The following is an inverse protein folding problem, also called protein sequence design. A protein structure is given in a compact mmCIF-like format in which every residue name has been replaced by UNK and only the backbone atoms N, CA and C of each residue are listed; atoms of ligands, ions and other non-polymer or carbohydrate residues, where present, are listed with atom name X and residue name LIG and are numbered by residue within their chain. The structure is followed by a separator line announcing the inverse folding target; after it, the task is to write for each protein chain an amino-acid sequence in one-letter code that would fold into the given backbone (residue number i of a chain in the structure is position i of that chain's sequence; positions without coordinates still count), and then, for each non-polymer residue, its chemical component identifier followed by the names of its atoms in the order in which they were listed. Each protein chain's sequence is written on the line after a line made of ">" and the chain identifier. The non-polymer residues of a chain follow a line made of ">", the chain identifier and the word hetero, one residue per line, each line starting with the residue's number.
data_IF_186136400783
#
_entry.id   IF_186136400783
#
_cell.length_a   1.000
_cell.length_b   1.000
_cell.length_c   1.000
_cell.angle_alpha   90.00
_cell.angle_beta   90.00
_cell.angle_gamma   90.00
#
_symmetry.space_group_name_H-M   'P 1'
#
loop_
_entity.id
_entity.type
_entity.pdbx_description
1 polymer ?
#
# COMPACT_ATOMS: atom_id res chain seq x y z
N UNK A 1 1.45 39.32 -50.82
CA UNK A 1 2.76 40.51 -50.13
C UNK A 1 2.95 40.54 -48.89
N UNK A 2 4.26 39.36 -48.98
CA UNK A 2 5.00 38.64 -47.45
C UNK A 2 5.43 39.60 -47.02
N UNK A 3 5.38 39.23 -45.76
CA UNK A 3 6.35 40.05 -44.33
C UNK A 3 7.44 38.96 -44.24
N UNK A 4 9.19 39.38 -44.42
CA UNK A 4 10.07 38.90 -44.30
C UNK A 4 10.39 39.42 -43.33
N UNK A 5 11.15 38.71 -42.17
CA UNK A 5 12.11 38.82 -41.23
C UNK A 5 13.35 38.96 -40.70
N UNK A 6 14.11 39.98 -40.94
CA UNK A 6 15.10 40.23 -41.05
C UNK A 6 15.84 40.52 -40.07
N UNK A 7 17.36 39.65 -39.60
CA UNK A 7 18.11 40.04 -38.45
C UNK A 7 19.30 40.86 -37.95
N UNK A 8 19.13 41.63 -37.13
CA UNK A 8 20.19 42.36 -37.07
C UNK A 8 21.20 42.12 -36.16
N UNK A 9 22.39 42.49 -36.66
CA UNK A 9 24.05 41.94 -36.36
C UNK A 9 23.88 42.69 -34.84
N UNK A 10 25.06 42.35 -33.89
CA UNK A 10 25.25 42.62 -32.72
C UNK A 10 26.91 42.19 -32.92
N UNK A 11 26.95 43.95 -32.23
CA UNK A 11 28.45 45.15 -32.71
C UNK A 11 29.26 44.18 -31.54
N UNK A 12 30.76 43.86 -32.18
CA UNK A 12 32.02 43.45 -32.11
C UNK A 12 32.95 44.53 -30.91
N UNK A 13 32.60 44.43 -29.32
CA UNK A 13 33.25 45.32 -28.60
C UNK A 13 34.77 44.47 -28.40
N UNK A 14 35.97 45.30 -29.23
CA UNK A 14 37.41 45.26 -28.49
C UNK A 14 37.60 45.57 -27.87
N UNK A 15 38.17 45.62 -26.41
CA UNK A 15 38.63 45.37 -25.21
C UNK A 15 40.46 45.13 -25.79
N UNK A 16 41.12 46.27 -25.27
CA UNK A 16 42.72 47.06 -25.50
C UNK A 16 43.43 46.09 -24.40
N UNK A 17 44.60 45.80 -24.69
CA UNK A 17 45.61 45.21 -24.22
C UNK A 17 45.99 46.14 -23.27
N UNK A 18 45.96 46.05 -21.96
CA UNK A 18 47.15 46.99 -20.95
C UNK A 18 48.15 45.86 -20.53
N UNK A 19 49.10 46.34 -20.03
CA UNK A 19 50.13 46.24 -19.49
C UNK A 19 50.41 46.45 -18.17
N UNK A 20 50.12 45.37 -17.36
CA UNK A 20 49.58 44.83 -15.57
C UNK A 20 50.48 44.24 -15.15
N UNK A 21 51.67 44.12 -14.83
CA UNK A 21 52.32 42.74 -14.03
C UNK A 21 51.07 42.16 -12.67
N UNK A 22 51.09 41.19 -13.11
CA UNK A 22 50.19 40.34 -11.87
C UNK A 22 50.58 40.15 -10.51
N UNK A 23 50.17 41.04 -9.34
CA UNK A 23 50.75 40.75 -8.32
C UNK A 23 50.20 39.27 -8.12
N UNK A 24 51.51 38.62 -7.25
CA UNK A 24 50.90 36.74 -6.80
C UNK A 24 49.73 36.87 -6.24
N UNK A 25 48.70 35.86 -6.26
CA UNK A 25 47.99 35.73 -5.45
C UNK A 25 48.33 34.55 -4.21
N UNK A 26 47.78 34.86 -3.41
CA UNK A 26 47.93 33.60 -1.72
C UNK A 26 47.82 32.43 -2.18
N UNK A 27 46.74 31.92 -3.55
CA UNK A 27 46.40 30.84 -3.55
C UNK A 27 46.66 30.35 -4.75
N UNK A 28 47.86 30.76 -5.19
CA UNK A 28 48.55 30.27 -6.63
C UNK A 28 49.22 28.80 -6.04
N UNK A 29 49.75 28.63 -4.80
CA UNK A 29 50.59 27.72 -4.54
C UNK A 29 49.28 26.53 -4.08
N UNK A 30 48.10 26.68 -3.93
CA UNK A 30 47.70 25.28 -3.72
C UNK A 30 47.15 24.30 -5.20
N UNK A 31 47.07 23.50 -5.53
CA UNK A 31 47.25 22.54 -6.06
C UNK A 31 45.79 22.37 -6.75
N UNK A 32 45.16 22.83 -7.75
CA UNK A 32 44.02 22.29 -8.76
C UNK A 32 44.09 21.15 -9.12
N UNK A 33 43.80 20.45 -7.92
CA UNK A 33 43.21 19.01 -8.61
C UNK A 33 41.90 19.33 -9.68
N UNK A 34 42.18 18.25 -10.58
CA UNK A 34 41.69 18.15 -12.09
C UNK A 34 39.95 17.45 -11.17
N UNK A 35 38.69 17.82 -11.97
CA UNK A 35 37.54 16.79 -11.51
C UNK A 35 37.87 15.72 -12.55
N UNK A 36 38.00 14.41 -12.05
CA UNK A 36 38.34 13.16 -12.84
C UNK A 36 39.53 12.44 -12.24
N UNK A 37 40.56 12.95 -11.74
CA UNK A 37 41.64 11.80 -11.53
C UNK A 37 41.63 11.59 -9.81
N UNK A 38 41.03 10.06 -9.69
CA UNK A 38 41.09 9.41 -8.49
C UNK A 38 42.58 9.16 -8.39
N UNK A 39 43.36 9.40 -6.89
CA UNK A 39 43.89 9.16 -6.31
C UNK A 39 43.78 7.94 -5.96
N UNK A 40 44.92 7.16 -6.25
CA UNK A 40 45.02 5.49 -5.51
C UNK A 40 45.80 5.85 -4.28
N UNK A 41 44.96 6.19 -3.20
CA UNK A 41 45.27 5.94 -1.75
C UNK A 41 44.00 5.41 -1.33
N UNK A 42 43.29 4.43 -2.03
CA UNK A 42 42.70 3.19 -1.25
C UNK A 42 43.52 2.84 0.08
N UNK A 43 43.57 3.07 0.95
CA UNK A 43 43.27 2.70 1.96
C UNK A 43 42.06 2.26 2.32
N UNK A 44 41.19 0.95 1.59
CA UNK A 44 39.72 0.36 2.49
C UNK A 44 40.08 0.37 3.96
N UNK A 45 39.41 1.59 4.58
CA UNK A 45 38.73 1.49 5.85
C UNK A 45 37.74 0.79 5.26
N UNK A 46 37.84 -0.90 5.41
CA UNK A 46 36.70 -1.55 5.20
C UNK A 46 35.78 -1.55 6.71
N UNK A 47 34.51 -0.51 6.73
CA UNK A 47 33.99 -0.73 7.74
C UNK A 47 33.02 -1.36 7.45
N UNK A 48 32.92 -2.28 8.38
CA UNK A 48 32.13 -3.98 8.79
C UNK A 48 31.26 -4.55 7.42
N UNK A 49 31.83 -5.57 7.01
CA UNK A 49 30.91 -6.73 6.76
C UNK A 49 29.48 -6.37 7.31
N UNK A 50 28.64 -5.96 6.53
CA UNK A 50 26.86 -6.51 7.07
C UNK A 50 27.21 -7.57 7.70
N UNK A 51 27.30 -7.19 9.24
CA UNK A 51 27.36 -8.71 10.15
C UNK A 51 25.98 -8.72 10.97
N UNK A 52 25.50 -10.04 10.80
CA UNK A 52 23.99 -10.38 10.98
C UNK A 52 23.77 -9.63 12.37
N UNK A 53 22.27 -8.88 12.38
CA UNK A 53 22.00 -8.12 13.83
C UNK A 53 22.10 -8.85 14.71
N UNK A 54 22.42 -8.46 16.06
CA UNK A 54 22.43 -9.01 17.00
C UNK A 54 20.77 -9.19 17.68
N UNK A 55 20.26 -10.48 18.08
CA UNK A 55 18.75 -10.84 18.12
C UNK A 55 18.46 -11.14 19.73
N UNK A 56 17.95 -9.99 20.40
CA UNK A 56 17.83 -10.00 21.25
C UNK A 56 15.62 -10.51 22.12
N UNK A 57 15.64 -11.03 20.59
CA UNK A 57 13.74 -11.32 20.95
C UNK A 57 12.94 -10.58 20.46
N UNK A 58 11.70 -10.81 20.59
CA UNK A 58 10.43 -10.28 19.78
C UNK A 58 10.56 -8.43 20.44
N UNK A 59 10.38 -7.40 19.33
CA UNK A 59 10.62 -6.28 19.62
C UNK A 59 9.31 -5.63 20.00
N UNK A 60 8.76 -4.72 21.14
CA UNK A 60 7.75 -4.11 21.62
C UNK A 60 7.57 -2.96 20.73
N UNK A 61 8.23 -2.40 19.89
CA UNK A 61 8.30 -1.37 19.21
C UNK A 61 6.88 -0.74 18.57
N UNK A 62 6.27 -1.51 17.73
CA UNK A 62 4.78 -1.30 17.31
C UNK A 62 3.94 -0.83 18.51
N UNK A 63 3.56 -1.76 19.33
CA UNK A 63 2.81 -1.47 20.57
C UNK A 63 2.73 -0.29 21.23
N UNK A 64 4.20 -0.33 21.38
CA UNK A 64 4.63 1.53 22.24
C UNK A 64 4.40 2.20 21.43
N UNK A 65 4.82 2.54 20.21
CA UNK A 65 4.46 3.82 19.71
C UNK A 65 3.20 3.77 19.21
N UNK A 66 2.48 2.75 18.87
CA UNK A 66 0.86 3.10 18.48
C UNK A 66 -0.13 2.81 19.89
N UNK A 67 -0.14 3.82 20.42
CA UNK A 67 -1.37 4.02 21.99
C UNK A 67 -2.77 4.00 21.61
N UNK A 68 -3.09 2.47 21.43
CA UNK A 68 -4.46 1.73 20.55
C UNK A 68 -4.47 1.08 21.74
N UNK A 69 -5.79 1.34 22.45
CA UNK A 69 -6.70 0.42 23.21
C UNK A 69 -7.81 -0.35 23.04
N UNK A 70 -8.38 -0.21 21.87
CA UNK A 70 -9.93 -0.82 21.48
C UNK A 70 -9.39 -0.94 19.77
N UNK A 71 -10.69 -1.64 19.75
CA UNK A 71 -10.45 -2.21 18.05
C UNK A 71 -10.96 -0.82 17.21
N UNK A 72 -11.64 -0.11 17.90
CA UNK A 72 -12.57 0.87 16.62
C UNK A 72 -11.33 1.74 16.99
N UNK A 73 -10.40 2.14 18.23
CA UNK A 73 -9.81 2.48 18.21
C UNK A 73 -8.01 2.39 17.08
N UNK A 74 -8.12 0.97 17.08
CA UNK A 74 -7.16 0.58 15.85
C UNK A 74 -7.62 0.90 14.51
N UNK A 75 -8.76 0.74 13.92
CA UNK A 75 -9.26 0.71 12.96
C UNK A 75 -9.44 2.18 12.73
N UNK A 76 -9.80 3.32 13.48
CA UNK A 76 -9.39 4.90 13.14
C UNK A 76 -7.69 4.98 13.15
N UNK A 77 -7.19 4.39 13.82
CA UNK A 77 -5.61 5.18 13.88
C UNK A 77 -5.88 4.46 12.82
N UNK A 78 -5.35 3.23 11.60
CA UNK A 78 -5.25 2.58 10.69
C UNK A 78 -5.77 3.21 9.56
N UNK A 79 -6.88 3.96 9.41
CA UNK A 79 -7.14 4.61 8.47
C UNK A 79 -6.50 5.92 8.49
N UNK A 80 -6.33 6.83 9.47
CA UNK A 80 -6.11 8.02 9.55
C UNK A 80 -4.56 7.80 9.44
N UNK A 81 -3.51 7.01 9.42
CA UNK A 81 -2.22 6.90 9.55
C UNK A 81 -1.82 6.35 8.01
N UNK A 82 -2.17 5.61 7.11
CA UNK A 82 -2.41 5.06 6.26
C UNK A 82 -1.39 5.61 5.27
N UNK A 83 -1.84 7.41 4.53
CA UNK A 83 -0.78 8.01 3.73
C UNK A 83 -0.09 9.15 4.84
N UNK A 84 1.02 9.40 4.29
CA UNK A 84 1.71 10.47 4.66
C UNK A 84 1.13 11.85 3.79
N UNK A 85 1.38 13.26 4.42
CA UNK A 85 0.89 14.29 3.86
C UNK A 85 1.68 14.68 2.40
N UNK A 86 1.35 15.29 2.01
CA UNK A 86 1.56 16.19 0.23
C UNK A 86 2.84 16.37 0.36
N UNK A 87 3.75 16.22 -0.09
CA UNK A 87 5.40 17.09 0.23
C UNK A 87 5.21 18.41 -0.46
N UNK A 88 5.83 19.51 0.27
CA UNK A 88 5.85 20.80 -0.11
C UNK A 88 6.43 20.82 -1.79
N UNK A 89 7.34 20.40 -1.78
CA UNK A 89 8.49 20.39 -3.15
C UNK A 89 8.07 18.57 -3.48
N UNK A 90 7.30 17.97 -3.47
CA UNK A 90 7.05 17.31 -4.18
C UNK A 90 7.58 16.67 -5.33
N UNK A 91 7.68 17.94 -6.29
CA UNK A 91 7.94 17.17 -7.81
C UNK A 91 6.86 16.41 -8.55
N UNK A 92 6.21 16.64 -8.03
CA UNK A 92 4.88 15.84 -8.44
C UNK A 92 3.96 17.22 -9.57
N UNK A 93 3.44 16.40 -10.79
CA UNK A 93 2.83 17.96 -11.76
C UNK A 93 1.50 17.85 -10.96
N UNK A 94 0.55 18.29 -11.20
CA UNK A 94 -0.55 18.78 -11.05
C UNK A 94 -2.02 17.80 -10.41
N UNK A 95 -1.36 17.25 -11.98
CA UNK A 95 -2.62 15.84 -12.62
C UNK A 95 -2.27 14.34 -11.54
N UNK A 96 -0.91 14.57 -11.18
CA UNK A 96 -0.24 13.36 -10.54
C UNK A 96 -0.78 13.82 -8.83
N UNK A 97 -0.83 15.07 -8.42
CA UNK A 97 -1.39 14.98 -6.75
C UNK A 97 -2.82 15.38 -6.88
N UNK A 98 -3.75 15.34 -8.09
CA UNK A 98 -4.75 15.46 -8.27
C UNK A 98 -5.27 13.92 -7.91
N UNK A 99 -4.45 12.90 -9.16
CA UNK A 99 -4.69 11.06 -9.04
C UNK A 99 -3.95 10.38 -7.51
N UNK A 100 -3.36 11.24 -6.91
CA UNK A 100 -3.16 10.44 -5.65
C UNK A 100 -4.34 11.08 -4.80
N UNK A 101 -4.47 12.14 -4.63
CA UNK A 101 -5.97 12.78 -3.62
C UNK A 101 -7.25 12.16 -3.97
N UNK A 102 -7.61 11.73 -5.39
CA UNK A 102 -8.67 11.25 -5.70
C UNK A 102 -9.00 9.83 -5.53
N UNK A 103 -7.79 9.13 -5.58
CA UNK A 103 -7.29 7.88 -5.22
C UNK A 103 -7.70 7.62 -3.33
N UNK A 104 -7.13 8.16 -2.59
CA UNK A 104 -6.69 8.27 -1.41
C UNK A 104 -8.62 8.34 -0.85
N UNK A 105 -8.91 9.26 -1.79
CA UNK A 105 -10.67 9.40 -0.85
C UNK A 105 -11.24 8.03 -1.79
N UNK A 106 -11.20 7.66 -2.35
CA UNK A 106 -11.92 6.70 -2.95
C UNK A 106 -12.21 5.24 -2.51
N UNK A 107 -10.64 4.94 -1.61
CA UNK A 107 -10.20 3.98 -0.97
C UNK A 107 -11.91 3.81 0.19
N UNK A 108 -12.33 2.66 0.19
CA UNK A 108 -13.48 2.42 1.07
C UNK A 108 -12.42 2.16 2.41
N UNK A 109 -13.20 2.71 3.97
CA UNK A 109 -12.91 2.36 5.06
C UNK A 109 -12.50 0.91 5.86
N UNK A 110 -11.86 0.45 4.90
CA UNK A 110 -11.82 -1.21 5.37
C UNK A 110 -10.27 -1.74 5.85
N UNK A 111 -10.11 -2.15 7.50
CA UNK A 111 -8.78 -2.60 7.63
C UNK A 111 -8.57 -4.21 7.34
N UNK A 112 -7.38 -4.29 7.20
CA UNK A 112 -6.85 -5.78 7.72
C UNK A 112 -7.28 -6.11 9.02
N UNK A 113 -7.77 -7.47 9.26
CA UNK A 113 -7.71 -8.03 11.06
C UNK A 113 -6.38 -8.20 11.27
N UNK A 114 -5.39 -8.50 10.36
CA UNK A 114 -3.80 -8.88 10.84
C UNK A 114 -3.53 -7.33 11.18
N UNK A 115 -3.63 -6.40 11.08
CA UNK A 115 -3.05 -4.86 11.26
C UNK A 115 -3.63 -4.59 12.80
N UNK A 116 -4.95 -4.92 12.99
CA UNK A 116 -5.61 -4.48 14.12
C UNK A 116 -4.62 -5.50 15.26
N UNK A 117 -4.75 -6.90 15.05
CA UNK A 117 -3.99 -7.67 16.06
C UNK A 117 -2.17 -7.24 16.19
N UNK A 118 -1.39 -7.05 15.46
CA UNK A 118 -0.60 -6.09 15.83
C UNK A 118 -0.27 -4.95 16.38
N UNK A 119 -1.62 -3.96 16.47
CA UNK A 119 -1.59 -3.03 16.97
C UNK A 119 -1.72 -3.42 19.03
N UNK A 120 -2.61 -4.05 18.95
CA UNK A 120 -3.72 -4.38 20.57
C UNK A 120 -2.30 -5.53 21.02
N UNK A 121 -1.01 -6.15 20.66
CA UNK A 121 -0.86 -6.64 21.14
C UNK A 121 -1.50 -8.05 21.96
N UNK A 122 -2.74 -8.83 21.80
CA UNK A 122 -3.62 -9.03 22.59
C UNK A 122 -3.75 -10.40 21.79
N UNK A 123 -4.08 -11.02 20.97
CA UNK A 123 -4.48 -11.18 19.90
C UNK A 123 -6.09 -12.10 20.40
N UNK A 124 -6.04 -13.00 21.49
CA UNK A 124 -7.06 -13.37 22.27
C UNK A 124 -8.21 -12.82 23.01
N UNK A 125 -7.69 -11.68 23.24
CA UNK A 125 -8.80 -10.65 23.46
C UNK A 125 -9.36 -9.83 22.30
N UNK A 126 -8.10 -9.25 21.48
CA UNK A 126 -8.96 -8.45 20.49
C UNK A 126 -9.60 -9.59 19.65
N UNK A 127 -9.83 -10.32 19.02
CA UNK A 127 -10.43 -11.83 18.42
C UNK A 127 -12.08 -11.39 19.50
N UNK A 128 -11.97 -11.74 20.73
CA UNK A 128 -13.13 -11.78 21.80
C UNK A 128 -13.80 -10.12 21.79
N UNK A 129 -13.06 -8.93 21.47
CA UNK A 129 -13.43 -8.32 21.11
C UNK A 129 -14.12 -7.89 19.84
N UNK A 130 -13.62 -8.14 18.60
CA UNK A 130 -13.93 -8.17 17.10
C UNK A 130 -15.33 -9.54 17.49
N UNK A 131 -15.71 -10.59 17.69
CA UNK A 131 -16.63 -10.96 18.38
C UNK A 131 -17.71 -10.31 18.67
N UNK A 132 -17.76 -9.43 19.70
CA UNK A 132 -18.74 -9.13 20.28
C UNK A 132 -18.66 -7.92 19.27
N UNK A 133 -18.10 -6.68 18.76
CA UNK A 133 -18.23 -6.11 18.15
C UNK A 133 -19.48 -6.47 16.82
N UNK A 134 -18.86 -7.45 16.54
CA UNK A 134 -19.61 -7.90 15.26
C UNK A 134 -21.30 -8.54 15.77
N UNK A 135 -21.28 -8.88 16.75
CA UNK A 135 -22.21 -9.39 17.29
C UNK A 135 -23.50 -8.23 17.61
N UNK A 136 -22.51 -7.71 17.89
CA UNK A 136 -23.21 -6.19 18.25
C UNK A 136 -23.51 -5.35 17.32
N UNK A 137 -23.29 -5.48 15.96
CA UNK A 137 -23.28 -5.02 14.67
C UNK A 137 -22.75 -3.68 14.35
N UNK A 138 -21.68 -3.24 15.26
CA UNK A 138 -20.89 -2.18 15.21
C UNK A 138 -19.85 -2.23 14.53
N UNK A 139 -19.54 -3.48 14.44
CA UNK A 139 -18.10 -4.06 13.48
C UNK A 139 -19.15 -4.73 12.54
N UNK A 140 -18.43 -4.92 11.02
CA UNK A 140 -18.57 -5.72 9.66
C UNK A 140 -17.56 -6.34 9.26
N UNK A 141 -17.33 -7.79 9.73
CA UNK A 141 -16.21 -8.69 9.40
C UNK A 141 -16.21 -8.81 7.88
N UNK A 142 -15.57 -8.56 6.48
CA UNK A 142 -15.89 -8.76 5.63
C UNK A 142 -14.68 -10.06 4.85
N UNK A 143 -14.88 -11.30 4.23
CA UNK A 143 -14.21 -12.27 3.83
C UNK A 143 -14.01 -11.75 2.37
N UNK A 144 -13.39 -11.45 1.77
CA UNK A 144 -13.28 -11.71 0.44
C UNK A 144 -12.62 -13.08 -0.55
N UNK A 145 -13.39 -13.00 -1.02
CA UNK A 145 -13.01 -15.23 -1.48
C UNK A 145 -11.91 -14.98 -2.60
N UNK A 146 -10.70 -15.81 -2.37
CA UNK A 146 -9.61 -16.46 -3.44
C UNK A 146 -8.83 -15.05 -3.20
N UNK A 147 -8.87 -14.46 -2.27
CA UNK A 147 -7.87 -13.81 -1.63
C UNK A 147 -6.54 -14.05 -0.41
N UNK A 148 -7.15 -14.92 0.17
CA UNK A 148 -6.48 -15.42 1.09
C UNK A 148 -7.58 -15.05 2.51
N UNK A 149 -7.36 -16.51 3.04
CA UNK A 149 -8.37 -15.83 4.46
C UNK A 149 -7.44 -16.20 6.09
N UNK A 150 -6.22 -16.71 5.56
CA UNK A 150 -5.47 -16.47 6.38
C UNK A 150 -4.44 -15.73 6.92
N UNK A 151 -3.74 -15.63 7.82
CA UNK A 151 -3.14 -14.24 8.11
C UNK A 151 -2.44 -13.70 7.34
N UNK A 152 -1.57 -14.41 6.20
CA UNK A 152 -1.18 -13.76 5.17
C UNK A 152 -1.83 -13.22 4.07
N UNK A 153 -3.04 -13.44 4.28
CA UNK A 153 -3.74 -13.29 3.29
C UNK A 153 -4.49 -11.73 3.38
N UNK A 154 -5.09 -11.47 2.18
CA UNK A 154 -5.62 -10.15 1.95
C UNK A 154 -7.32 -9.98 1.81
N UNK A 155 -7.84 -10.67 2.26
CA UNK A 155 -9.10 -11.28 2.32
C UNK A 155 -10.08 -11.34 3.05
N UNK A 156 -9.37 -10.90 4.56
CA UNK A 156 -10.03 -10.61 6.06
C UNK A 156 -9.58 -9.63 6.58
N UNK A 157 -11.22 -8.48 6.44
CA UNK A 157 -11.19 -6.89 6.17
C UNK A 157 -12.30 -6.86 7.58
N UNK A 158 -11.85 -5.67 8.37
CA UNK A 158 -13.07 -5.20 9.00
C UNK A 158 -13.62 -3.25 8.67
N UNK A 159 -14.85 -3.37 8.81
CA UNK A 159 -15.19 -1.86 8.84
C UNK A 159 -16.19 -1.59 9.65
N UNK A 160 -16.07 -0.14 9.91
CA UNK A 160 -17.13 0.13 11.36
C UNK A 160 -18.54 0.17 10.23
N UNK A 161 -19.71 -0.40 10.67
CA UNK A 161 -21.05 -0.37 11.00
C UNK A 161 -21.64 1.15 10.14
N UNK A 162 -20.54 2.13 10.56
CA UNK A 162 -20.95 3.74 10.45
C UNK A 162 -20.99 4.02 9.34
N UNK A 163 -19.49 4.17 9.13
CA UNK A 163 -18.79 4.23 7.88
C UNK A 163 -18.90 3.45 6.69
N UNK A 164 -19.52 1.93 6.87
CA UNK A 164 -20.32 1.89 5.57
C UNK A 164 -21.48 2.29 5.49
N UNK A 165 -22.51 2.85 6.72
CA UNK A 165 -24.10 3.22 6.18
C UNK A 165 -24.02 4.56 5.44
N UNK A 166 -22.58 5.01 6.11
CA UNK A 166 -22.24 6.48 5.20
C UNK A 166 -21.98 6.45 3.97
N UNK A 167 -21.23 5.28 3.28
CA UNK A 167 -21.29 5.12 1.85
C UNK A 167 -22.34 4.88 1.27
N UNK A 168 -23.23 3.88 1.78
CA UNK A 168 -24.36 3.64 1.12
C UNK A 168 -25.11 4.89 1.14
N UNK A 169 -25.12 5.84 2.51
CA UNK A 169 -26.27 6.38 2.14
C UNK A 169 -25.21 8.02 1.29
N UNK A 170 -24.74 7.93 1.20
CA UNK A 170 -23.64 8.55 0.16
C UNK A 170 -23.61 8.26 -2.03
N UNK A 171 -24.15 6.86 -1.72
CA UNK A 171 -24.31 6.62 -3.04
C UNK A 171 -25.42 6.81 -3.08
N UNK A 172 -26.03 6.61 -4.90
CA UNK A 172 -27.31 6.89 -4.89
C UNK A 172 -28.18 5.28 -4.84
N UNK A 173 -27.69 4.69 -4.12
CA UNK A 173 -28.17 3.30 -3.61
C UNK A 173 -29.34 3.07 -2.94
N UNK A 174 -29.74 2.39 -2.86
CA UNK A 174 -31.46 1.86 -2.43
C UNK A 174 -31.18 1.69 -0.91
N UNK A 175 -32.60 2.15 -0.22
CA UNK A 175 -32.29 2.51 1.44
C UNK A 175 -32.64 1.14 1.62
N UNK A 176 -33.16 -0.11 0.67
CA UNK A 176 -33.11 -1.08 1.06
C UNK A 176 -32.29 -2.12 1.08
N UNK A 177 -31.45 -1.37 1.15
CA UNK A 177 -29.97 -2.24 1.20
C UNK A 177 -29.43 -1.91 2.27
N UNK A 178 -29.69 -0.89 3.18
CA UNK A 178 -29.55 -0.39 4.71
C UNK A 178 -30.32 -1.60 5.16
N UNK A 179 -31.85 -1.70 5.44
CA UNK A 179 -32.16 -2.91 5.52
C UNK A 179 -32.32 -4.11 5.72
N UNK A 180 -31.48 -4.49 4.72
CA UNK A 180 -31.58 -5.93 4.49
C UNK A 180 -29.82 -6.06 4.93
N UNK A 181 -28.64 -5.07 5.31
CA UNK A 181 -27.26 -5.21 6.32
C UNK A 181 -27.74 -5.63 7.53
N UNK A 182 -29.16 -4.15 8.12
CA UNK A 182 -29.84 -4.65 9.12
C UNK A 182 -30.05 -6.44 9.52
N UNK A 183 -30.79 -6.93 8.81
CA UNK A 183 -31.54 -8.09 8.92
C UNK A 183 -30.22 -9.25 8.91
N UNK A 184 -29.38 -9.14 7.62
CA UNK A 184 -28.22 -10.39 7.98
C UNK A 184 -27.50 -10.63 8.72
N UNK A 185 -27.53 -9.54 9.82
CA UNK A 185 -26.69 -9.38 10.81
C UNK A 185 -25.22 -9.57 10.19
N UNK A 186 -24.37 -11.26 11.01
CA UNK A 186 -23.25 -10.84 10.54
C UNK A 186 -22.47 -11.70 9.07
N UNK A 187 -23.76 -12.02 8.40
CA UNK A 187 -23.54 -12.97 7.41
C UNK A 187 -22.65 -11.98 6.11
N UNK A 188 -21.81 -12.56 5.09
CA UNK A 188 -21.45 -11.53 4.25
C UNK A 188 -21.92 -11.83 2.98
N UNK A 189 -22.66 -13.16 2.94
CA UNK A 189 -23.43 -14.12 1.63
C UNK A 189 -25.21 -13.51 1.78
N UNK A 190 -25.30 -13.14 0.63
CA UNK A 190 -26.73 -12.54 0.23
C UNK A 190 -26.96 -13.57 -0.73
N UNK A 191 -28.46 -13.96 -0.37
CA UNK A 191 -28.88 -15.57 -1.35
C UNK A 191 -29.68 -14.38 -2.08
N UNK A 192 -29.09 -15.14 -3.24
CA UNK A 192 -30.07 -14.64 -4.97
C UNK A 192 -31.61 -14.35 -4.69
N UNK A 193 -32.35 -13.40 -5.41
CA UNK A 193 -33.24 -13.06 -5.19
C UNK A 193 -33.90 -12.61 -4.24
N UNK A 194 -33.25 -11.57 -3.28
CA UNK A 194 -33.55 -10.55 -2.06
C UNK A 194 -33.72 -9.42 -2.59
N UNK A 195 -33.13 -9.14 -3.80
CA UNK A 195 -33.21 -7.83 -4.66
C UNK A 195 -33.72 -8.10 -5.73
N UNK A 196 -34.95 -7.29 -6.90
CA UNK A 196 -34.66 -7.32 -8.10
C UNK A 196 -33.65 -6.82 -8.77
N UNK A 197 -33.62 -7.32 -9.73
CA UNK A 197 -32.78 -7.74 -10.82
C UNK A 197 -32.18 -6.53 -11.36
N UNK A 198 -32.54 -5.37 -11.53
CA UNK A 198 -32.02 -3.84 -11.63
C UNK A 198 -31.92 -3.28 -10.24
N UNK A 199 -32.51 -3.65 -9.61
CA UNK A 199 -31.24 -3.06 -7.96
C UNK A 199 -30.44 -3.95 -7.88
N UNK A 200 -30.39 -5.17 -7.62
CA UNK A 200 -28.92 -5.77 -7.30
C UNK A 200 -27.72 -5.46 -8.25
N UNK A 201 -28.30 -5.31 -9.67
CA UNK A 201 -27.41 -4.91 -10.69
C UNK A 201 -26.56 -3.74 -10.44
N UNK A 202 -27.53 -2.86 -9.79
CA UNK A 202 -27.34 -1.34 -9.30
C UNK A 202 -26.26 -1.68 -8.52
N UNK A 203 -26.26 -2.37 -6.99
CA UNK A 203 -25.62 -2.77 -6.34
C UNK A 203 -24.21 -3.38 -6.40
N UNK A 204 -24.51 -4.06 -7.74
CA UNK A 204 -23.30 -4.76 -8.30
C UNK A 204 -22.23 -3.48 -9.17
N UNK A 205 -23.30 -2.49 -9.83
CA UNK A 205 -22.50 -1.43 -10.19
C UNK A 205 -21.71 -0.77 -9.67
N UNK A 206 -22.15 -0.25 -8.41
CA UNK A 206 -22.19 0.49 -7.59
C UNK A 206 -20.94 0.03 -6.50
N UNK A 207 -20.64 -1.43 -6.67
CA UNK A 207 -19.51 -2.47 -5.81
C UNK A 207 -20.19 -2.60 -4.57
N UNK A 208 -20.86 -3.06 -3.94
CA UNK A 208 -21.63 -3.34 -2.75
C UNK A 208 -21.80 -4.67 -2.90
N UNK A 209 -21.99 -5.48 -3.93
CA UNK A 209 -22.00 -7.07 -4.49
C UNK A 209 -21.21 -7.41 -4.91
N UNK A 210 -20.66 -8.50 -4.97
CA UNK A 210 -19.95 -9.19 -5.95
C UNK A 210 -20.65 -10.70 -6.13
N UNK A 211 -20.19 -11.13 -7.34
CA UNK A 211 -20.74 -12.62 -8.13
C UNK A 211 -19.72 -13.43 -7.57
N UNK A 212 -19.81 -14.58 -6.89
CA UNK A 212 -18.92 -15.78 -6.25
C UNK A 212 -18.09 -16.18 -7.84
N UNK A 213 -18.79 -16.03 -9.02
CA UNK A 213 -18.68 -16.73 -10.26
C UNK A 213 -17.18 -16.10 -11.14
N UNK A 214 -17.17 -14.00 -10.34
CA UNK A 214 -16.18 -13.42 -11.04
C UNK A 214 -14.87 -13.69 -10.22
N UNK A 215 -14.87 -14.33 -9.30
CA UNK A 215 -14.04 -14.83 -8.13
C UNK A 215 -12.97 -16.14 -8.43
N UNK A 216 -13.30 -16.57 -9.03
CA UNK A 216 -13.03 -18.28 -9.50
C UNK A 216 -12.17 -18.08 -10.40
N UNK A 217 -11.64 -17.12 -10.95
CA UNK A 217 -10.51 -16.97 -11.73
C UNK A 217 -9.11 -17.77 -11.21
N UNK A 218 -9.00 -17.60 -9.70
CA UNK A 218 -8.03 -18.28 -8.93
C UNK A 218 -8.26 -19.56 -8.41
N UNK A 219 -7.59 -20.46 -8.75
CA UNK A 219 -7.71 -21.79 -8.11
C UNK A 219 -7.61 -21.85 -6.86
N UNK A 220 -8.85 -21.67 -5.78
CA UNK A 220 -8.61 -22.25 -4.59
C UNK A 220 -9.67 -22.79 -4.37
N UNK A 221 -9.27 -23.72 -3.60
CA UNK A 221 -10.43 -24.86 -3.24
C UNK A 221 -11.55 -23.98 -2.17
N UNK A 222 -12.55 -24.07 -2.34
CA UNK A 222 -13.48 -23.50 -1.68
C UNK A 222 -14.63 -24.62 -0.58
N UNK A 223 -13.48 -24.85 0.14
CA UNK A 223 -13.48 -25.79 1.36
C UNK A 223 -13.73 -24.99 2.47
N UNK A 224 -14.92 -24.52 3.22
CA UNK A 224 -14.80 -24.37 4.36
C UNK A 224 -15.68 -22.76 4.42
N UNK A 225 -17.19 -23.42 4.03
CA UNK A 225 -18.05 -22.28 4.35
C UNK A 225 -18.80 -22.77 5.62
N UNK A 226 -19.27 -22.27 6.70
CA UNK A 226 -20.56 -22.59 7.28
C UNK A 226 -21.77 -23.42 6.47
N UNK A 227 -21.88 -24.46 7.18
CA UNK A 227 -23.13 -25.31 5.98
C UNK A 227 -24.54 -24.39 5.95
N UNK A 228 -24.52 -24.20 4.28
CA UNK A 228 -26.17 -23.87 4.70
C UNK A 228 -26.65 -25.33 4.09
N UNK A 229 -27.52 -25.23 4.32
CA UNK A 229 -28.57 -26.86 3.87
C UNK A 229 -28.54 -26.59 2.66
N UNK A 230 -28.19 -27.47 1.79
CA UNK A 230 -28.18 -28.34 0.58
C UNK A 230 -29.80 -28.71 0.18
N UNK A 231 -30.50 -28.44 -0.28
CA UNK A 231 -31.97 -28.74 -0.30
C UNK A 231 -32.78 -28.37 -1.83
N UNK A 232 -32.07 -28.59 -3.02
CA UNK A 232 -33.32 -28.53 -3.63
C UNK A 232 -32.25 -28.34 -5.49
N UNK A 233 -32.50 -29.92 -5.91
CA UNK A 233 -31.36 -29.59 -7.30
C UNK A 233 -31.61 -29.14 -8.49
N UNK A 234 -30.46 -29.13 -9.69
CA UNK A 234 -30.29 -29.60 -11.06
C UNK A 234 -29.24 -29.93 -11.14
N UNK A 235 -29.46 -31.14 -11.58
CA UNK A 235 -28.49 -31.95 -12.15
C UNK A 235 -28.35 -31.55 -13.29
N UNK A 236 -26.98 -31.26 -14.05
CA UNK A 236 -26.66 -31.72 -15.85
C UNK A 236 -25.45 -31.25 -16.20
N UNK A 237 -24.89 -32.52 -16.25
CA UNK A 237 -23.93 -32.91 -17.12
C UNK A 237 -23.74 -33.20 -18.32
N UNK A 238 -22.75 -32.41 -19.21
CA UNK A 238 -22.77 -33.22 -20.57
C UNK A 238 -20.98 -32.32 -20.71
N UNK A 239 -20.48 -33.83 -21.07
CA UNK A 239 -19.01 -33.46 -21.68
C UNK A 239 -18.67 -33.00 -22.99
N UNK A 240 -17.59 -33.05 -23.53
CA UNK A 240 -17.56 -33.20 -24.77
C UNK A 240 -16.65 -31.46 -25.51
N UNK A 241 -16.19 -30.93 -26.20
CA UNK A 241 -14.86 -31.66 -26.90
C UNK A 241 -13.76 -30.18 -27.20
N UNK A 242 -12.81 -30.79 -27.64
CA UNK A 242 -11.49 -29.64 -28.22
C UNK A 242 -11.74 -28.65 -29.26
N UNK A 243 -11.53 -27.49 -29.16
CA UNK A 243 -11.50 -26.20 -30.45
C UNK A 243 -11.38 -24.98 -29.49
N UNK A 244 -9.78 -24.52 -29.83
CA UNK A 244 -9.62 -23.39 -29.92
C UNK A 244 -10.27 -22.15 -31.11
N UNK A 245 -10.61 -21.13 -30.20
CA UNK A 245 -11.30 -19.98 -31.04
C UNK A 245 -11.29 -18.86 -30.13
N UNK A 246 -11.25 -17.52 -30.18
CA UNK A 246 -10.89 -16.86 -29.49
C UNK A 246 -11.75 -16.26 -28.38
N UNK A 247 -11.38 -15.39 -27.19
CA UNK A 247 -12.05 -14.96 -25.83
C UNK A 247 -12.61 -14.00 -26.64
N UNK A 248 -13.93 -13.66 -26.92
CA UNK A 248 -15.19 -13.01 -26.57
C UNK A 248 -15.63 -12.87 -25.13
N UNK A 249 -15.74 -11.25 -24.97
CA UNK A 249 -16.33 -11.48 -23.17
C UNK A 249 -17.43 -11.85 -23.10
N UNK A 250 -17.83 -12.63 -22.94
CA UNK A 250 -19.27 -13.40 -23.13
C UNK A 250 -20.11 -12.32 -21.35
N UNK A 251 -20.87 -11.20 -22.17
CA UNK A 251 -21.94 -10.89 -20.78
C UNK A 251 -22.42 -11.74 -20.50
N UNK A 252 -22.46 -11.83 -19.10
CA UNK A 252 -23.35 -12.74 -17.86
C UNK A 252 -24.79 -12.77 -18.44
N UNK A 253 -25.29 -14.02 -18.93
CA UNK A 253 -27.25 -13.78 -18.71
C UNK A 253 -27.56 -13.46 -18.00
N UNK A 254 -28.94 -12.79 -17.93
CA UNK A 254 -29.70 -12.39 -16.56
C UNK A 254 -30.10 -14.10 -16.07
N UNK A 255 -30.08 -15.29 -16.31
CA UNK A 255 -30.02 -16.33 -15.48
C UNK A 255 -28.79 -17.08 -14.37
N UNK A 256 -27.61 -16.56 -15.13
CA UNK A 256 -26.98 -17.01 -14.33
C UNK A 256 -26.53 -15.69 -13.26
N UNK A 257 -27.38 -14.79 -13.40
CA UNK A 257 -27.37 -13.79 -11.84
C UNK A 257 -28.22 -14.24 -11.17
N UNK A 258 -29.40 -14.82 -11.55
CA UNK A 258 -30.32 -15.37 -10.69
C UNK A 258 -29.94 -16.62 -9.73
N UNK A 259 -28.86 -17.18 -9.83
CA UNK A 259 -28.21 -18.52 -9.39
C UNK A 259 -27.50 -18.77 -8.68
N UNK A 260 -26.45 -17.46 -8.73
CA UNK A 260 -25.24 -17.36 -8.07
C UNK A 260 -25.32 -16.30 -7.04
N UNK A 261 -24.34 -16.93 -5.38
CA UNK A 261 -24.34 -16.46 -4.67
C UNK A 261 -23.61 -15.51 -4.58
N UNK A 262 -24.27 -14.08 -4.19
CA UNK A 262 -23.70 -13.18 -3.92
C UNK A 262 -22.84 -12.87 -2.61
N UNK A 263 -21.69 -12.11 -2.77
CA UNK A 263 -21.24 -11.33 -1.46
C UNK A 263 -21.06 -10.19 -0.92
N UNK A 264 -21.53 -9.51 0.18
CA UNK A 264 -21.22 -8.10 -0.08
C UNK A 264 -19.62 -8.03 -0.14
N UNK A 265 -19.47 -6.81 -0.64
CA UNK A 265 -18.05 -5.55 -0.27
C UNK A 265 -18.59 -4.50 -0.05
N UNK A 266 -16.97 -3.47 -0.41
CA UNK A 266 -17.23 -1.78 -0.12
C UNK A 266 -17.13 -1.56 -2.14
N UNK A 267 -17.19 -0.18 -2.55
CA UNK A 267 -16.64 0.50 -3.80
C UNK A 267 -15.17 0.15 -3.22
N UNK A 268 -14.50 -0.03 -4.66
CA UNK A 268 -12.90 -0.01 -4.55
C UNK A 268 -12.23 -1.02 -3.37
N UNK A 269 -12.63 -1.88 -3.22
CA UNK A 269 -12.23 -3.23 -2.31
C UNK A 269 -10.98 -3.81 -3.24
N UNK A 270 -11.41 -3.93 -4.75
CA UNK A 270 -10.23 -4.44 -5.03
C UNK A 270 -9.25 -3.69 -5.53
N UNK A 271 -9.26 -1.86 -5.36
CA UNK A 271 -8.14 -1.29 -5.21
C UNK A 271 -7.39 -1.15 -4.27
N UNK A 272 -8.17 -1.16 -2.94
CA UNK A 272 -7.46 -1.28 -1.49
C UNK A 272 -6.67 -2.74 -1.16
N UNK A 273 -7.15 -3.60 -1.99
CA UNK A 273 -6.12 -4.70 -1.64
C UNK A 273 -4.79 -4.87 -2.93
N UNK A 274 -5.43 -4.08 -3.95
CA UNK A 274 -4.00 -3.99 -4.76
C UNK A 274 -2.72 -3.44 -4.01
N UNK A 275 -2.99 -2.26 -3.54
CA UNK A 275 -2.39 -1.25 -2.99
C UNK A 275 -1.78 -1.93 -1.65
N UNK A 276 -2.16 -2.54 -0.72
CA UNK A 276 -1.87 -3.26 0.41
C UNK A 276 -0.66 -4.44 -0.35
N UNK A 277 -1.15 -5.35 -1.30
CA UNK A 277 -0.56 -6.15 -1.72
C UNK A 277 1.06 -5.81 -2.45
N UNK A 278 0.92 -4.63 -3.17
CA UNK A 278 1.65 -3.82 -3.42
C UNK A 278 2.71 -2.82 -2.42
N UNK A 279 2.52 -2.73 -1.24
CA UNK A 279 2.69 -2.34 -0.30
C UNK A 279 3.76 -3.03 1.10
N UNK A 280 3.13 -4.15 0.82
CA UNK A 280 3.70 -5.30 1.47
C UNK A 280 5.12 -5.95 0.67
N UNK A 281 4.59 -6.35 -0.35
CA UNK A 281 5.63 -6.82 -1.58
C UNK A 281 6.95 -5.73 -1.45
N UNK A 282 6.91 -4.17 -1.67
CA UNK A 282 7.57 -3.65 -1.93
C UNK A 282 8.39 -3.46 -0.43
N UNK A 283 8.14 -3.90 0.90
CA UNK A 283 8.34 -3.97 2.03
C UNK A 283 9.55 -4.66 2.00
N UNK A 284 9.16 -5.73 1.73
CA UNK A 284 9.69 -7.73 1.71
C UNK A 284 11.00 -7.25 0.54
N UNK A 285 10.91 -6.87 -0.35
CA UNK A 285 11.42 -6.23 -1.90
C UNK A 285 12.92 -5.54 -1.18
N UNK A 286 12.43 -4.49 -0.31
CA UNK A 286 13.61 -3.90 0.55
C UNK A 286 14.37 -4.53 1.67
N UNK A 287 13.82 -5.58 1.87
CA UNK A 287 14.61 -6.43 3.50
C UNK A 287 15.12 -7.45 2.38
N UNK A 288 14.88 -8.01 1.32
CA UNK A 288 15.55 -8.69 -0.03
C UNK A 288 16.98 -8.43 -0.31
N UNK A 289 17.16 -6.94 -0.54
CA UNK A 289 18.25 -6.33 -0.70
C UNK A 289 18.99 -6.61 0.11
N UNK A 290 19.33 -6.56 1.43
CA UNK A 290 20.57 -6.87 2.47
C UNK A 290 20.84 -8.37 2.28
N UNK A 291 21.57 -8.81 2.93
CA UNK A 291 22.74 -9.87 2.59
C UNK A 291 21.92 -10.94 3.65
N UNK A 292 21.40 -10.92 4.85
CA UNK A 292 20.53 -11.29 5.82
C UNK A 292 19.00 -11.37 5.43
N UNK A 293 18.84 -10.75 4.62
CA UNK A 293 17.17 -10.17 4.78
C UNK A 293 16.67 -9.62 6.16
N UNK A 294 17.69 -8.41 6.55
CA UNK A 294 16.95 -8.37 7.95
C UNK A 294 18.04 -6.46 7.75
N UNK A 295 17.39 -5.77 8.26
CA UNK A 295 17.92 -4.36 8.15
C UNK A 295 17.34 -3.51 9.45
N UNK A 296 18.16 -2.36 10.47
CA UNK A 296 17.53 -1.89 10.73
C UNK A 296 16.61 -0.79 10.92
N UNK A 297 15.31 -0.96 11.57
CA UNK A 297 13.96 0.12 10.85
C UNK A 297 14.51 1.21 11.13
N UNK A 298 15.19 1.70 11.05
CA UNK A 298 15.35 3.32 10.60
C UNK A 298 16.17 3.73 8.93
N UNK A 299 16.71 2.60 8.45
CA UNK A 299 17.55 2.61 7.46
C UNK A 299 16.43 1.47 6.68
N UNK A 300 15.47 0.99 6.99
CA UNK A 300 14.52 0.26 6.19
C UNK A 300 13.46 1.21 5.53
N UNK A 301 13.18 2.35 6.73
CA UNK A 301 12.41 3.32 6.55
C UNK A 301 13.07 4.42 5.45
N UNK A 302 14.22 4.58 5.89
CA UNK A 302 15.17 5.14 4.76
C UNK A 302 14.44 5.25 3.07
N UNK A 303 14.86 3.76 3.53
CA UNK A 303 14.74 3.21 2.36
C UNK A 303 13.46 3.13 1.14
N UNK A 304 12.58 3.04 2.00
CA UNK A 304 11.01 3.29 1.91
C UNK A 304 10.83 4.58 1.09
N UNK A 305 11.47 5.56 1.66
CA UNK A 305 11.37 7.15 1.52
C UNK A 305 12.30 7.47 -0.04
N UNK A 306 12.81 6.52 -0.32
CA UNK A 306 13.81 6.74 -1.55
C UNK A 306 15.31 7.32 -1.29
N UNK A 307 16.00 6.73 -0.37
CA UNK A 307 17.44 7.16 0.19
C UNK A 307 18.19 6.54 -0.57
N UNK A 308 19.03 7.04 -1.37
CA UNK A 308 19.86 6.24 -2.37
C UNK A 308 20.93 6.11 -1.22
N UNK A 309 22.05 4.87 -0.48
CA UNK A 309 22.44 4.66 -0.05
C UNK A 309 24.16 5.33 -1.28
N UNK A 310 24.37 6.52 -0.41
CA UNK A 310 25.53 6.83 -1.01
C UNK A 310 26.43 7.77 0.62
N UNK A 311 27.25 6.75 0.75
CA UNK A 311 27.87 6.96 1.87
C UNK A 311 29.39 7.83 1.34
N UNK A 312 28.64 8.84 0.42
CA UNK A 312 29.43 10.57 0.46
C UNK A 312 29.01 11.01 1.88
N UNK A 313 29.99 11.54 2.57
CA UNK A 313 30.08 12.58 3.77
C UNK A 313 29.20 13.70 3.42
N UNK A 314 29.09 14.07 2.02
CA UNK A 314 28.58 15.57 1.83
C UNK A 314 26.39 14.57 1.89
N UNK A 315 26.61 13.49 1.83
CA UNK A 315 25.07 12.86 1.74
C UNK A 315 24.77 12.73 3.30
N UNK A 316 25.11 12.55 4.14
CA UNK A 316 25.20 12.14 5.27
C UNK A 316 25.13 13.08 6.20
N UNK A 317 26.20 14.18 5.62
CA UNK A 317 26.15 15.91 6.00
C UNK A 317 24.86 16.76 5.77
N UNK A 318 24.66 16.37 4.48
CA UNK A 318 23.21 17.09 3.99
C UNK A 318 21.48 16.46 4.97
N UNK A 319 21.93 15.29 4.74
CA UNK A 319 20.87 14.55 5.89
C UNK A 319 20.70 15.15 7.49
N UNK A 320 22.07 15.48 7.78
CA UNK A 320 22.26 16.01 9.33
C UNK A 320 21.43 17.27 8.81
N UNK A 321 21.30 18.07 8.16
CA UNK A 321 20.85 19.59 7.83
C UNK A 321 19.56 19.30 6.93
N UNK A 322 18.82 18.18 7.38
CA UNK A 322 17.71 17.79 6.77
C UNK A 322 16.95 18.00 5.36
N UNK A 323 18.19 18.22 4.81
CA UNK A 323 18.21 18.66 3.29
C UNK A 323 18.01 17.10 2.59
N UNK A 324 17.17 17.15 1.49
CA UNK A 324 16.69 15.82 0.74
C UNK A 324 17.55 15.16 -0.11
N UNK A 325 18.89 14.18 0.29
CA UNK A 325 19.39 13.75 -0.49
C UNK A 325 19.06 12.34 -1.42
N UNK A 326 17.90 12.31 -1.06
CA UNK A 326 17.51 11.15 -1.86
C UNK A 326 16.68 11.52 -3.07
N UNK A 327 16.05 10.29 -3.91
CA UNK A 327 15.22 11.15 -5.05
C UNK A 327 14.07 12.02 -4.91
N UNK A 328 13.69 12.44 -5.60
CA UNK A 328 12.49 13.77 -5.30
C UNK A 328 11.47 13.18 -5.00
N UNK A 329 10.70 13.20 -4.00
CA UNK A 329 9.63 12.23 -3.56
C UNK A 329 8.59 11.67 -4.89
N UNK A 330 8.02 12.53 -5.47
CA UNK A 330 7.50 12.68 -6.42
C UNK A 330 8.08 11.15 -7.45
N UNK A 331 9.44 11.10 -7.60
CA UNK A 331 10.22 9.86 -8.31
C UNK A 331 10.29 8.69 -7.57
N UNK A 332 10.12 8.42 -6.46
CA UNK A 332 10.32 7.42 -5.59
C UNK A 332 8.74 6.14 -6.12
N UNK A 333 9.06 5.42 -5.49
CA UNK A 333 7.98 4.12 -5.76
C UNK A 333 7.01 4.36 -4.46
N UNK A 334 7.40 4.79 -3.43
CA UNK A 334 6.38 5.43 -2.81
C UNK A 334 5.36 6.27 -3.00
N UNK A 335 5.93 7.37 -4.28
CA UNK A 335 4.44 8.18 -3.94
C UNK A 335 3.89 7.71 -5.95
N UNK A 336 5.37 7.31 -6.46
CA UNK A 336 4.50 6.70 -7.96
C UNK A 336 3.57 5.62 -7.79
N UNK A 337 3.80 4.54 -7.09
CA UNK A 337 2.87 3.51 -7.30
C UNK A 337 2.17 3.06 -5.61
N UNK A 338 2.58 3.09 -4.75
CA UNK A 338 1.86 3.31 -3.66
C UNK A 338 1.45 4.98 -3.00
N UNK A 339 1.13 5.82 -3.62
CA UNK A 339 0.58 7.24 -3.19
C UNK A 339 0.78 7.93 -2.15
N UNK A 340 1.87 7.40 -1.82
CA UNK A 340 2.24 8.44 -0.34
C UNK A 340 2.40 7.59 1.04
N UNK A 341 1.71 5.65 0.69
CA UNK A 341 1.96 5.03 1.81
C UNK A 341 3.10 5.29 2.57
N UNK A 342 1.99 5.63 4.23
CA UNK A 342 2.99 5.81 5.02
C UNK A 342 4.34 4.25 5.64
N UNK A 343 5.07 3.95 5.74
CA UNK A 343 6.10 3.70 6.07
C UNK A 343 5.45 2.25 7.63
N UNK A 344 5.13 3.14 8.61
CA UNK A 344 4.83 2.49 10.08
C UNK A 344 3.60 1.97 9.59
N UNK A 345 2.70 2.24 9.04
CA UNK A 345 1.31 1.80 8.36
C UNK A 345 1.97 0.63 7.98
N UNK A 346 2.52 0.47 6.58
CA UNK A 346 2.63 -1.00 5.41
C UNK A 346 3.89 -1.86 6.82
N UNK A 347 4.49 -1.30 7.59
CA UNK A 347 5.54 -2.42 8.51
C UNK A 347 4.32 -3.35 9.34
N UNK A 348 3.07 -2.55 9.88
CA UNK A 348 2.13 -2.87 11.30
C UNK A 348 1.67 -3.92 10.52
N UNK A 349 1.44 -3.57 8.99
CA UNK A 349 0.23 -4.50 8.50
C UNK A 349 1.49 -6.25 7.56
N UNK A 350 2.32 -5.39 7.81
CA UNK A 350 3.57 -6.80 7.13
C UNK A 350 3.69 -7.75 8.60
N UNK A 351 3.89 -7.02 9.73
CA UNK A 351 4.12 -8.04 11.07
C UNK A 351 2.70 -8.75 11.07
N UNK A 352 1.85 -8.20 10.97
CA UNK A 352 0.65 -8.99 11.28
C UNK A 352 0.36 -9.63 10.46
N UNK A 353 0.80 -9.39 9.07
CA UNK A 353 0.38 -11.12 7.99
C UNK A 353 1.83 -11.94 8.25
N UNK A 354 2.50 -11.58 8.87
CA UNK A 354 3.91 -12.51 9.60
C UNK A 354 4.53 -12.40 8.25
N UNK A 355 4.81 -11.64 7.02
CA UNK A 355 5.75 -11.64 6.66
C UNK A 355 7.07 -11.28 6.62
N UNK A 356 7.40 -10.29 8.09
CA UNK A 356 8.22 -9.84 8.43
C UNK A 356 8.40 -9.71 10.32
N UNK A 357 9.15 -10.02 10.59
CA UNK A 357 9.55 -9.38 12.14
C UNK A 357 10.30 -8.34 12.83
N UNK A 358 9.61 -7.89 13.96
CA UNK A 358 10.39 -6.98 14.56
C UNK A 358 10.94 -7.52 15.52
N UNK A 359 12.22 -7.11 15.65
CA UNK A 359 13.11 -7.48 16.73
C UNK A 359 13.92 -6.99 17.28
N UNK A 360 14.51 -6.79 18.91
CA UNK A 360 15.57 -5.96 19.49
C UNK A 360 17.16 -6.16 19.31
N UNK A 361 17.96 -5.16 18.41
CA UNK A 361 19.26 -5.42 18.68
C UNK A 361 19.99 -4.97 19.63
N UNK A 362 19.46 -3.93 21.19
CA UNK A 362 19.84 -3.73 22.06
C UNK A 362 20.84 -2.31 21.66
N UNK A 363 21.44 -2.50 20.74
CA UNK A 363 22.18 -1.04 20.09
C UNK A 363 21.86 0.09 18.94
N UNK A 364 21.10 -0.46 17.52
CA UNK A 364 20.74 0.18 16.47
C UNK A 364 19.01 0.72 16.68
N UNK A 365 18.73 -0.07 17.41
CA UNK A 365 16.97 0.55 17.61
C UNK A 365 16.58 -0.92 17.28
N UNK A 366 15.55 -0.97 16.78
CA UNK A 366 14.54 -2.05 16.63
C UNK A 366 15.28 -2.67 14.91
N UNK A 367 15.49 -3.93 14.60
CA UNK A 367 15.81 -4.89 13.91
C UNK A 367 14.61 -5.38 12.87
N UNK A 368 14.26 -5.17 12.01
CA UNK A 368 13.33 -6.09 11.14
C UNK A 368 13.81 -7.30 10.31
N UNK A 369 13.17 -8.12 10.24
CA UNK A 369 13.61 -9.68 8.82
C UNK A 369 12.55 -9.75 8.51
N UNK A 370 12.23 -10.55 7.05
CA UNK A 370 11.93 -11.63 6.52
C UNK A 370 11.32 -12.42 7.26
N UNK A 371 10.20 -13.23 7.11
CA UNK A 371 9.90 -15.02 7.66
C UNK A 371 10.01 -15.93 5.94
#
# INVERSE_FOLDING_TARGET
>A
MPLRVTSAPTAGIRKRKSSHRPRSSPFASHPRQKPGARSAADKDIDWEEDDQLPDHGLSRYIPETARVDTVQDAVAHIHKSMFEELPVRAGMNSTRIAEVLNLRRSLPPLVSVAHVHTLLNAPTRVEKEIVDLVSTGRVRRLIVPGRGSDAAGLGDCLVLTKDWEELVRGSAVLDSFLDLLRRIGTSSAVPAGVFPSADLMALVRAGFLVSASSLAKGSLNVASLPSVPTSLGASSASRSDAGTQPLQAMQPTDSQFRSATMFLSLPNTGTYLRLLGQGRSHLVDLLKKSKFHEAPLYLLRDRWDGAVESDTRSALAKRARGESTGVLPGRTKKWKQLYGMHFDWVLEEAVGAGLIEVFDTGSVGPGVRCL
#
